data_IF_092644770100
#
_entry.id   IF_092644770100
#
_cell.length_a   1.000
_cell.length_b   1.000
_cell.length_c   1.000
_cell.angle_alpha   90.00
_cell.angle_beta   90.00
_cell.angle_gamma   90.00
#
_symmetry.space_group_name_H-M   'P 1'
#
loop_
_entity.id
_entity.type
_entity.pdbx_description
1 polymer ?
#
# COMPACT_ATOMS: atom_id res chain seq x y z
N UNK A 1 -16.59 24.33 7.29
CA UNK A 1 -17.61 24.39 6.95
C UNK A 1 -18.60 23.20 8.11
N UNK A 2 -18.64 21.88 7.30
CA UNK A 2 -19.49 20.57 8.47
C UNK A 2 -19.02 20.19 9.28
N UNK A 3 -18.52 21.01 10.42
CA UNK A 3 -17.64 21.27 11.71
C UNK A 3 -16.74 19.72 11.87
N UNK A 4 -15.98 19.27 10.64
CA UNK A 4 -14.35 18.36 11.09
C UNK A 4 -13.35 18.79 11.82
N UNK A 5 -13.16 18.79 13.07
CA UNK A 5 -11.85 18.85 13.95
C UNK A 5 -10.33 19.13 12.67
N UNK A 6 -10.16 18.25 11.93
CA UNK A 6 -8.73 17.94 11.12
C UNK A 6 -9.28 17.68 9.60
N UNK A 7 -7.96 17.88 8.84
CA UNK A 7 -8.00 17.59 7.95
C UNK A 7 -6.30 17.40 7.30
N UNK A 8 -6.61 16.19 6.56
CA UNK A 8 -4.92 15.59 6.22
C UNK A 8 -4.46 16.23 4.74
N UNK A 9 -3.54 16.99 4.83
CA UNK A 9 -2.97 17.36 3.47
C UNK A 9 -1.37 17.43 3.58
N UNK A 10 -0.86 17.57 2.37
CA UNK A 10 0.47 17.59 1.93
C UNK A 10 1.12 18.76 1.59
N UNK A 11 2.29 19.25 1.78
CA UNK A 11 3.26 20.20 1.49
C UNK A 11 2.95 20.49 -0.59
N UNK A 12 2.70 21.65 -0.85
CA UNK A 12 2.37 21.85 -2.69
C UNK A 12 3.32 21.00 -2.90
N UNK A 13 4.90 20.73 -3.33
CA UNK A 13 5.61 20.41 -3.74
C UNK A 13 5.55 18.62 -4.08
N UNK A 14 4.99 17.99 -2.96
CA UNK A 14 4.52 16.65 -2.59
C UNK A 14 3.22 16.47 -3.13
N UNK A 15 2.22 17.12 -3.50
CA UNK A 15 0.87 17.11 -2.66
C UNK A 15 0.33 16.81 -4.19
N UNK A 16 -0.93 16.45 -4.32
CA UNK A 16 -1.52 16.34 -5.45
C UNK A 16 -1.71 15.09 -6.27
N UNK A 17 -2.33 14.88 -7.27
CA UNK A 17 -2.27 13.18 -7.94
C UNK A 17 -2.96 12.35 -7.68
N UNK A 18 -2.06 11.52 -6.88
CA UNK A 18 -1.73 10.34 -6.18
C UNK A 18 -2.02 11.01 -4.63
N UNK A 19 -1.42 11.67 -4.24
CA UNK A 19 -1.40 12.34 -2.70
C UNK A 19 -1.78 13.53 -1.99
N UNK A 20 -2.49 13.80 -1.05
CA UNK A 20 -3.22 14.63 -0.47
C UNK A 20 -3.25 16.05 -1.10
N UNK A 21 -4.30 16.48 -1.08
CA UNK A 21 -4.25 18.20 -1.61
C UNK A 21 -3.59 19.20 -0.84
N UNK A 22 -2.87 19.90 -1.15
CA UNK A 22 -1.81 21.20 -0.91
C UNK A 22 -2.47 21.88 0.40
N UNK A 23 -1.27 21.80 1.34
CA UNK A 23 -1.26 22.51 2.37
C UNK A 23 -1.62 23.96 2.10
N UNK A 24 -1.07 24.70 1.57
CA UNK A 24 -0.80 25.80 1.23
C UNK A 24 -2.41 26.18 0.91
N UNK A 25 -3.07 25.43 -0.48
CA UNK A 25 -4.34 26.28 -0.90
C UNK A 25 -5.45 26.01 -0.02
N UNK A 26 -5.20 24.99 0.80
CA UNK A 26 -6.03 24.96 2.28
C UNK A 26 -6.23 26.22 3.09
N UNK A 27 -4.98 26.61 3.78
CA UNK A 27 -4.72 27.93 4.35
C UNK A 27 -5.21 28.83 3.84
N UNK A 28 -4.49 29.30 2.04
CA UNK A 28 -5.21 29.80 1.51
C UNK A 28 -6.43 30.63 1.40
N UNK A 29 -7.07 29.40 1.57
CA UNK A 29 -8.59 29.34 0.97
C UNK A 29 -10.13 29.59 2.58
N UNK A 30 -8.73 29.47 3.98
CA UNK A 30 -9.85 29.39 4.85
C UNK A 30 -9.33 30.58 5.58
N UNK A 31 -8.01 31.71 5.25
CA UNK A 31 -7.73 32.69 5.44
C UNK A 31 -8.66 33.49 5.81
N UNK A 32 -8.70 34.23 7.25
CA UNK A 32 -10.01 35.22 7.23
C UNK A 32 -11.20 34.88 7.66
N UNK A 33 -11.61 33.48 7.90
CA UNK A 33 -12.34 33.25 7.92
C UNK A 33 -13.14 32.41 9.22
N UNK A 34 -14.28 31.83 9.60
CA UNK A 34 -14.22 31.25 10.92
C UNK A 34 -12.90 30.52 11.06
N UNK A 35 -12.81 29.70 10.25
CA UNK A 35 -12.15 28.24 9.94
C UNK A 35 -10.55 28.69 9.84
N UNK A 36 -9.81 29.97 9.89
CA UNK A 36 -8.28 30.42 9.64
C UNK A 36 -7.62 29.27 10.50
N UNK A 37 -6.28 28.95 9.77
CA UNK A 37 -5.90 27.05 10.61
C UNK A 37 -4.94 28.63 11.14
N UNK A 38 -4.43 29.73 11.36
CA UNK A 38 -3.31 30.40 11.93
C UNK A 38 -1.89 29.89 11.26
N UNK A 39 -1.91 28.76 10.69
CA UNK A 39 -0.37 29.21 9.74
C UNK A 39 -0.29 29.90 8.82
N UNK A 40 1.61 30.20 9.09
CA UNK A 40 1.63 31.16 8.19
C UNK A 40 2.46 30.87 6.84
N UNK A 41 2.26 31.22 6.03
CA UNK A 41 1.51 30.80 4.37
C UNK A 41 3.37 31.06 3.91
N UNK A 42 4.05 31.66 4.48
CA UNK A 42 5.56 31.90 3.71
C UNK A 42 6.34 31.27 4.57
N UNK A 43 6.02 30.64 5.61
CA UNK A 43 6.66 29.76 6.05
C UNK A 43 6.60 27.97 5.18
N UNK A 44 5.20 27.84 4.82
CA UNK A 44 4.93 27.17 4.42
C UNK A 44 5.58 27.15 3.29
N UNK A 45 5.87 28.20 2.20
CA UNK A 45 6.25 28.48 1.05
C UNK A 45 7.60 27.72 1.04
N UNK A 46 8.55 27.92 2.17
CA UNK A 46 10.09 27.81 2.65
C UNK A 46 10.09 26.61 2.61
N UNK A 47 8.86 25.44 3.05
CA UNK A 47 9.32 24.25 3.33
C UNK A 47 9.30 23.86 1.48
N UNK A 48 7.94 23.75 1.34
CA UNK A 48 7.54 23.67 -0.35
C UNK A 48 8.59 23.60 -1.40
N UNK A 49 9.69 25.23 -1.14
CA UNK A 49 10.90 25.18 -1.59
C UNK A 49 11.86 24.04 -1.64
N UNK A 50 11.98 23.53 -0.30
CA UNK A 50 13.08 22.49 0.36
C UNK A 50 12.56 21.51 -0.29
N UNK A 51 11.46 20.82 -0.10
CA UNK A 51 11.22 19.73 -0.68
C UNK A 51 11.06 19.62 -2.20
N UNK A 52 10.88 20.75 -3.16
CA UNK A 52 10.71 21.08 -4.53
C UNK A 52 12.12 20.68 -5.11
N UNK A 53 13.84 20.59 -4.12
CA UNK A 53 14.78 20.29 -4.74
C UNK A 53 15.20 19.21 -4.44
N UNK A 54 14.14 18.53 -3.07
CA UNK A 54 14.22 17.19 -2.51
C UNK A 54 13.56 16.02 -3.55
N UNK A 55 12.44 16.50 -4.44
CA UNK A 55 11.60 15.69 -5.25
C UNK A 55 12.11 15.79 -6.84
N UNK A 56 13.66 16.43 -6.97
CA UNK A 56 13.83 16.46 -8.49
C UNK A 56 14.96 15.07 -8.09
N UNK A 57 15.59 14.68 -6.99
CA UNK A 57 16.41 13.29 -6.59
C UNK A 57 15.47 12.38 -6.72
N UNK A 58 14.25 12.40 -7.14
CA UNK A 58 13.90 11.04 -6.87
C UNK A 58 12.79 10.59 -8.14
N UNK A 59 13.66 11.77 -9.29
CA UNK A 59 12.65 11.75 -10.47
C UNK A 59 12.67 10.25 -11.43
N UNK A 60 13.48 9.26 -11.22
CA UNK A 60 13.40 7.84 -11.11
C UNK A 60 11.87 7.23 -10.72
N UNK A 61 10.95 7.68 -9.94
CA UNK A 61 10.25 7.34 -9.25
C UNK A 61 8.74 8.18 -9.63
N UNK A 62 9.24 8.87 -10.36
CA UNK A 62 7.91 9.57 -10.56
C UNK A 62 7.11 9.08 -11.65
N UNK A 63 5.78 9.03 -11.21
CA UNK A 63 4.24 8.82 -12.02
C UNK A 63 3.99 9.46 -12.89
N UNK A 64 3.13 8.83 -13.91
CA UNK A 64 2.96 9.41 -14.90
C UNK A 64 2.04 9.80 -15.53
N UNK A 65 1.18 10.30 -14.35
CA UNK A 65 -0.52 11.01 -14.10
C UNK A 65 0.71 12.50 -14.18
N UNK A 66 -0.07 13.32 -14.89
CA UNK A 66 -0.16 14.53 -14.83
C UNK A 66 -1.70 15.61 -14.88
N UNK A 67 -1.74 15.51 -13.80
CA UNK A 67 -3.02 16.21 -13.08
C UNK A 67 -3.93 15.31 -12.66
N UNK A 68 -5.43 15.61 -12.42
CA UNK A 68 -6.63 14.70 -12.02
C UNK A 68 -7.12 13.93 -13.36
N UNK A 69 -7.07 12.24 -12.77
CA UNK A 69 -8.32 11.73 -13.40
C UNK A 69 -9.68 11.09 -12.86
N UNK A 70 -10.20 11.79 -14.06
CA UNK A 70 -11.71 11.80 -13.19
C UNK A 70 -11.99 10.03 -13.09
N UNK A 71 -11.65 9.06 -13.70
CA UNK A 71 -11.94 7.66 -14.02
C UNK A 71 -12.23 6.99 -12.28
N UNK A 72 -11.09 7.34 -11.65
CA UNK A 72 -11.56 7.30 -10.02
C UNK A 72 -12.75 7.01 -9.22
N UNK A 73 -13.55 8.16 -9.91
CA UNK A 73 -15.09 8.51 -9.69
C UNK A 73 -15.80 7.26 -10.03
N UNK A 74 -15.15 6.69 -10.94
CA UNK A 74 -15.91 5.36 -11.59
C UNK A 74 -15.84 3.63 -11.37
N UNK A 75 -14.23 3.84 -11.76
CA UNK A 75 -13.98 2.92 -11.07
C UNK A 75 -13.33 2.47 -9.88
N UNK A 76 -13.41 3.56 -8.67
CA UNK A 76 -13.69 3.25 -7.20
C UNK A 76 -11.80 2.46 -6.71
N UNK A 77 -11.30 2.31 -7.84
CA UNK A 77 -9.38 1.89 -7.78
C UNK A 77 -8.83 2.58 -7.58
N UNK A 78 -8.19 2.40 -6.09
CA UNK A 78 -7.51 3.41 -5.33
C UNK A 78 -5.92 3.48 -6.39
N UNK A 79 -5.44 4.85 -6.18
CA UNK A 79 -4.76 5.08 -7.20
C UNK A 79 -3.43 4.35 -7.38
N UNK A 80 -2.67 4.03 -5.95
CA UNK A 80 -1.70 2.95 -6.09
C UNK A 80 -1.73 1.30 -6.62
N UNK A 81 -2.88 0.93 -6.72
CA UNK A 81 -3.49 0.09 -6.35
C UNK A 81 -3.59 -0.19 -8.31
N UNK A 82 -4.13 0.55 -9.12
CA UNK A 82 -3.82 1.43 -10.52
C UNK A 82 -2.78 1.15 -11.15
N UNK A 83 -1.68 2.21 -10.27
CA UNK A 83 -0.54 1.83 -11.05
C UNK A 83 0.12 0.36 -10.80
N UNK A 84 -0.34 -0.40 -9.83
CA UNK A 84 0.22 -1.84 -9.83
C UNK A 84 -0.35 -2.22 -11.01
N UNK A 85 -1.78 -2.77 -10.97
CA UNK A 85 -2.11 -3.13 -12.13
C UNK A 85 -1.82 -2.99 -13.35
N UNK A 86 -1.84 -1.71 -13.59
CA UNK A 86 -0.90 -1.26 -15.30
C UNK A 86 0.45 -1.88 -14.96
N UNK A 87 0.98 -1.72 -14.46
CA UNK A 87 2.62 -2.59 -13.82
C UNK A 87 2.62 -4.12 -14.66
N UNK A 88 1.58 -4.79 -13.51
CA UNK A 88 1.14 -6.39 -13.76
C UNK A 88 1.10 -7.23 -15.13
N UNK A 89 0.32 -6.04 -15.56
CA UNK A 89 -0.78 -5.97 -17.24
C UNK A 89 0.47 -6.25 -18.00
N UNK A 90 1.42 -5.26 -18.14
CA UNK A 90 2.62 -4.54 -18.60
C UNK A 90 3.55 -5.78 -18.79
N UNK A 91 4.00 -6.42 -17.49
CA UNK A 91 4.91 -7.42 -17.68
C UNK A 91 4.51 -8.63 -17.71
N UNK A 92 2.99 -8.84 -18.61
CA UNK A 92 2.56 -9.86 -19.16
C UNK A 92 1.86 -9.57 -20.34
N UNK A 93 2.78 -8.16 -20.94
CA UNK A 93 2.11 -8.11 -22.08
C UNK A 93 0.60 -8.18 -23.15
N UNK A 94 0.14 -7.83 -21.50
CA UNK A 94 -1.76 -7.91 -21.70
C UNK A 94 -2.06 -6.18 -20.97
N UNK A 95 -1.14 -4.90 -21.25
CA UNK A 95 -1.74 -3.79 -21.11
C UNK A 95 -2.91 -3.34 -21.68
N UNK A 96 -3.66 -4.13 -22.96
CA UNK A 96 -4.65 -3.36 -23.77
C UNK A 96 -6.01 -4.28 -23.02
N UNK A 97 -6.00 -5.14 -21.84
CA UNK A 97 -6.70 -5.65 -20.97
C UNK A 97 -7.20 -4.87 -19.94
N UNK A 98 -6.69 -3.82 -19.93
CA UNK A 98 -6.42 -2.76 -18.71
C UNK A 98 -8.21 -2.19 -18.12
N UNK A 99 -9.14 -1.95 -19.21
CA UNK A 99 -10.41 -2.16 -19.46
C UNK A 99 -11.58 -3.32 -19.13
N UNK A 100 -10.99 -4.12 -19.50
CA UNK A 100 -11.46 -6.04 -18.61
C UNK A 100 -11.24 -5.72 -17.31
N UNK A 101 -9.80 -5.99 -16.93
CA UNK A 101 -9.59 -5.53 -15.29
C UNK A 101 -10.49 -4.53 -14.64
N UNK A 102 -10.77 -3.36 -15.18
CA UNK A 102 -11.54 -2.39 -14.45
C UNK A 102 -13.06 -3.16 -14.19
N UNK A 103 -13.41 -3.34 -15.31
CA UNK A 103 -15.03 -3.97 -15.36
C UNK A 103 -15.43 -5.05 -14.21
N UNK A 104 -13.87 -5.82 -14.44
CA UNK A 104 -13.91 -7.38 -13.37
C UNK A 104 -13.77 -7.13 -11.65
N UNK A 105 -13.36 -6.04 -11.37
CA UNK A 105 -12.77 -5.77 -9.83
C UNK A 105 -14.45 -5.41 -9.30
N UNK A 106 -15.26 -4.85 -9.67
CA UNK A 106 -16.53 -4.67 -9.10
C UNK A 106 -17.33 -5.69 -8.97
N UNK A 107 -17.38 -6.90 -9.22
CA UNK A 107 -17.83 -8.49 -9.62
C UNK A 107 -16.93 -9.30 -8.35
N UNK A 108 -15.40 -9.05 -8.34
CA UNK A 108 -14.97 -9.78 -7.33
C UNK A 108 -15.08 -9.09 -5.89
N UNK A 109 -14.93 -7.74 -5.90
CA UNK A 109 -15.23 -7.41 -4.85
C UNK A 109 -16.71 -7.65 -4.39
N UNK A 110 -18.05 -7.65 -5.16
CA UNK A 110 -19.05 -8.07 -4.77
C UNK A 110 -18.74 -9.33 -4.16
N UNK A 111 -18.56 -10.76 -5.01
CA UNK A 111 -18.48 -11.81 -4.92
C UNK A 111 -17.31 -11.83 -3.12
N UNK A 112 -17.12 -11.11 -2.92
CA UNK A 112 -15.56 -11.27 -1.37
C UNK A 112 -17.07 -10.05 -0.61
N UNK A 113 -18.06 -10.02 -0.37
CA UNK A 113 -19.02 -9.14 0.36
C UNK A 113 -18.61 -8.14 0.60
N UNK A 114 -18.61 -7.27 -0.37
CA UNK A 114 -18.74 -6.11 -0.70
C UNK A 114 -17.04 -5.24 0.42
N UNK A 115 -16.13 -5.68 0.85
CA UNK A 115 -15.16 -5.03 1.46
C UNK A 115 -14.80 -3.80 0.75
N UNK A 116 -14.27 -3.46 1.61
CA UNK A 116 -13.64 -1.89 1.36
C UNK A 116 -11.92 -2.33 0.43
N UNK A 117 -12.00 -1.16 -0.43
CA UNK A 117 -10.60 -1.49 -1.03
C UNK A 117 -9.21 -0.59 -0.74
N UNK A 118 -8.76 -1.24 0.56
CA UNK A 118 -8.21 -0.73 0.88
C UNK A 118 -6.91 -1.64 1.55
N UNK A 119 -5.68 -1.42 2.09
CA UNK A 119 -4.60 -2.22 1.81
C UNK A 119 -5.14 -3.16 3.32
N UNK A 120 -4.90 -4.61 2.88
CA UNK A 120 -4.53 -5.60 2.06
C UNK A 120 -5.59 -5.88 1.20
N UNK A 121 -6.85 -5.46 1.27
CA UNK A 121 -8.04 -6.29 0.46
C UNK A 121 -7.84 -5.40 -0.82
N UNK A 122 -7.57 -4.22 -1.21
CA UNK A 122 -7.48 -3.51 -2.45
C UNK A 122 -6.69 -4.61 -3.13
N UNK A 123 -5.60 -4.57 -3.13
CA UNK A 123 -4.79 -6.02 -3.59
C UNK A 123 -5.42 -7.33 -4.02
N UNK A 124 -5.64 -7.37 -3.22
CA UNK A 124 -6.34 -8.80 -3.31
C UNK A 124 -7.38 -9.24 -4.32
N UNK A 125 -7.96 -8.06 -4.42
CA UNK A 125 -9.48 -7.55 -5.38
C UNK A 125 -8.85 -7.47 -7.15
N UNK A 126 -7.89 -6.64 -7.00
CA UNK A 126 -7.01 -6.18 -8.32
C UNK A 126 -5.80 -7.70 -8.51
N UNK A 127 -5.94 -8.35 -7.98
CA UNK A 127 -4.78 -9.70 -8.00
C UNK A 127 -5.85 -10.89 -9.12
N UNK A 128 -7.01 -10.99 -8.25
CA UNK A 128 -7.92 -11.57 -8.27
C UNK A 128 -8.58 -11.40 -9.68
N UNK A 129 -8.95 -10.42 -10.14
CA UNK A 129 -9.78 -9.46 -11.57
C UNK A 129 -8.56 -10.12 -12.17
N UNK A 130 -7.30 -9.58 -12.01
CA UNK A 130 -6.20 -9.75 -13.40
C UNK A 130 -6.51 -11.48 -13.37
N UNK A 131 -6.44 -12.01 -12.72
CA UNK A 131 -6.21 -13.54 -12.56
C UNK A 131 -7.28 -14.14 -13.55
N UNK A 132 -8.45 -13.68 -13.08
CA UNK A 132 -9.81 -13.66 -13.76
C UNK A 132 -10.02 -13.28 -15.75
N UNK A 133 -9.53 -12.46 -15.84
CA UNK A 133 -9.59 -11.97 -16.75
C UNK A 133 -8.12 -12.33 -17.70
N UNK A 134 -7.45 -12.69 -17.01
CA UNK A 134 -6.43 -13.43 -18.19
C UNK A 134 -6.73 -14.86 -18.18
N UNK A 135 -7.22 -15.46 -17.51
CA UNK A 135 -7.73 -16.67 -17.33
C UNK A 135 -8.75 -17.27 -18.23
N UNK A 136 -9.62 -15.93 -18.55
CA UNK A 136 -10.68 -16.20 -19.60
C UNK A 136 -11.32 -16.50 -18.84
N UNK A 137 -11.78 -17.29 -17.25
CA UNK A 137 -12.95 -17.87 -16.39
C UNK A 137 -12.87 -17.44 -15.31
N UNK A 138 -13.86 -16.67 -14.57
CA UNK A 138 -13.63 -16.22 -13.24
C UNK A 138 -13.50 -17.52 -12.04
N UNK A 139 -12.54 -17.51 -11.56
CA UNK A 139 -12.00 -18.53 -10.57
C UNK A 139 -11.63 -19.46 -10.55
N UNK A 140 -11.27 -19.61 -12.09
CA UNK A 140 -10.61 -20.84 -12.49
C UNK A 140 -9.47 -21.12 -11.11
N UNK A 141 -8.40 -20.33 -11.36
CA UNK A 141 -7.40 -19.74 -10.28
C UNK A 141 -7.82 -18.98 -8.85
N UNK A 142 -8.00 -19.36 -7.85
CA UNK A 142 -8.38 -18.51 -7.00
C UNK A 142 -6.92 -18.37 -6.00
N UNK A 143 -6.56 -16.92 -5.90
CA UNK A 143 -5.57 -16.14 -4.86
C UNK A 143 -5.76 -16.36 -3.80
N UNK A 144 -4.19 -17.02 -3.00
CA UNK A 144 -4.14 -17.75 -1.43
C UNK A 144 -5.00 -16.46 -0.61
N UNK A 145 -4.85 -15.50 -1.30
CA UNK A 145 -5.69 -14.05 -0.57
C UNK A 145 -7.15 -14.23 -0.52
N UNK A 146 -7.64 -14.32 -1.43
CA UNK A 146 -8.51 -14.41 -1.85
C UNK A 146 -9.22 -15.61 -1.20
N UNK A 147 -8.77 -16.79 -1.26
CA UNK A 147 -9.64 -18.07 -0.78
C UNK A 147 -9.35 -17.73 1.02
N UNK A 148 -8.18 -16.56 1.25
CA UNK A 148 -7.83 -16.35 2.74
C UNK A 148 -9.25 -15.35 3.37
N UNK A 149 -9.54 -14.73 2.23
CA UNK A 149 -11.16 -13.94 2.61
C UNK A 149 -12.50 -14.73 2.53
N UNK A 150 -12.35 -15.64 2.14
CA UNK A 150 -13.31 -16.54 1.77
C UNK A 150 -13.56 -17.26 2.98
N UNK A 151 -12.58 -18.10 3.61
CA UNK A 151 -12.21 -18.60 5.03
C UNK A 151 -12.61 -17.63 6.06
N UNK A 152 -12.62 -16.36 5.92
CA UNK A 152 -12.56 -15.71 6.87
C UNK A 152 -11.29 -15.35 7.74
N UNK A 153 -10.34 -15.32 7.17
CA UNK A 153 -9.21 -15.47 7.65
C UNK A 153 -8.87 -13.35 7.93
N UNK A 154 -9.26 -12.86 7.16
CA UNK A 154 -8.95 -11.23 6.67
C UNK A 154 -10.30 -10.83 8.01
N UNK A 155 -11.13 -11.37 8.34
CA UNK A 155 -12.17 -11.00 9.67
C UNK A 155 -13.36 -11.18 8.87
N UNK A 156 -14.45 -10.34 9.01
CA UNK A 156 -15.77 -10.55 8.66
C UNK A 156 -16.36 -9.48 7.67
N UNK A 157 -16.68 -9.81 6.66
CA UNK A 157 -17.14 -8.69 4.94
C UNK A 157 -18.47 -8.23 5.62
N UNK A 158 -18.67 -6.75 5.01
CA UNK A 158 -19.32 -6.30 5.21
C UNK A 158 -21.03 -6.89 4.72
N UNK A 159 -21.09 -7.43 3.38
CA UNK A 159 -21.79 -8.60 3.07
C UNK A 159 -21.92 -9.68 3.29
N UNK A 160 -22.61 -10.94 2.81
CA UNK A 160 -22.02 -12.09 2.38
C UNK A 160 -21.41 -12.28 1.29
N UNK A 161 -20.12 -13.51 1.78
CA UNK A 161 -19.80 -13.84 0.75
C UNK A 161 -20.39 -14.58 -0.61
N UNK A 162 -19.58 -14.44 -1.90
CA UNK A 162 -20.44 -15.75 -2.60
C UNK A 162 -20.27 -17.19 -2.11
N UNK A 163 -21.70 -17.82 -1.87
CA UNK A 163 -21.33 -19.01 -1.23
C UNK A 163 -21.03 -20.26 -2.04
N UNK A 164 -21.00 -20.32 -3.07
CA UNK A 164 -20.03 -21.23 -3.63
C UNK A 164 -19.00 -21.29 -3.46
N UNK A 165 -18.33 -19.78 -3.80
CA UNK A 165 -17.07 -19.94 -3.61
C UNK A 165 -16.28 -20.08 -2.53
N UNK A 166 -16.68 -20.01 -1.65
CA UNK A 166 -16.82 -19.55 -0.19
C UNK A 166 -16.76 -21.34 0.40
N UNK A 167 -17.80 -22.28 -0.09
CA UNK A 167 -18.10 -23.77 0.32
C UNK A 167 -16.69 -24.54 -0.58
N UNK A 168 -16.11 -24.33 -1.77
CA UNK A 168 -15.08 -24.37 -2.12
C UNK A 168 -13.62 -24.27 -1.74
N UNK A 169 -13.36 -23.34 -1.37
CA UNK A 169 -12.14 -22.99 -0.71
C UNK A 169 -12.06 -23.30 0.68
N UNK A 170 -13.12 -23.67 1.40
CA UNK A 170 -13.43 -23.94 2.59
C UNK A 170 -13.35 -25.98 2.86
N UNK A 171 -13.53 -26.30 1.15
CA UNK A 171 -13.56 -28.05 1.13
C UNK A 171 -13.89 -28.72 2.60
N UNK A 172 -15.24 -28.45 3.05
CA UNK A 172 -15.67 -29.05 4.72
C UNK A 172 -15.31 -28.71 5.73
N UNK A 173 -14.50 -27.51 5.70
CA UNK A 173 -13.91 -26.56 7.09
C UNK A 173 -15.46 -25.64 7.31
N UNK A 174 -15.07 -25.47 8.46
CA UNK A 174 -16.07 -24.37 9.21
C UNK A 174 -15.17 -22.88 8.55
N UNK A 175 -16.16 -21.40 8.03
CA UNK A 175 -15.63 -20.16 8.25
C UNK A 175 -15.05 -19.82 9.62
N UNK A 176 -13.53 -19.36 9.33
CA UNK A 176 -13.55 -18.43 10.77
C UNK A 176 -14.29 -17.25 10.82
N UNK A 177 -15.14 -17.20 12.30
CA UNK A 177 -15.93 -16.46 12.43
C UNK A 177 -15.49 -15.41 13.30
N UNK A 178 -14.80 -15.67 14.31
CA UNK A 178 -13.98 -14.73 15.46
C UNK A 178 -13.23 -14.01 14.83
N UNK A 179 -12.41 -13.02 15.67
CA UNK A 179 -10.97 -12.18 15.21
C UNK A 179 -10.27 -13.05 14.84
N UNK A 180 -9.75 -13.29 13.96
CA UNK A 180 -8.76 -13.82 13.63
C UNK A 180 -7.24 -14.21 14.04
N UNK A 181 -6.62 -12.94 14.58
CA UNK A 181 -6.17 -13.19 15.72
C UNK A 181 -5.86 -13.34 16.90
N UNK A 182 -7.21 -14.03 17.63
CA UNK A 182 -7.42 -14.99 18.45
C UNK A 182 -7.37 -16.62 18.14
N UNK A 183 -7.25 -17.04 17.20
CA UNK A 183 -6.39 -18.29 16.75
C UNK A 183 -5.06 -18.26 16.63
N UNK A 184 -4.02 -17.04 17.07
CA UNK A 184 -2.65 -17.21 17.25
C UNK A 184 -2.17 -17.30 18.39
N UNK A 185 -1.22 -18.09 18.74
CA UNK A 185 -0.71 -18.16 20.30
C UNK A 185 0.34 -17.25 20.50
N UNK A 186 0.63 -17.20 21.47
CA UNK A 186 1.45 -15.37 22.09
C UNK A 186 2.86 -15.89 21.30
N UNK A 187 3.59 -15.37 20.74
CA UNK A 187 4.92 -15.68 20.05
C UNK A 187 6.02 -15.09 20.16
N UNK A 188 6.02 -13.78 21.33
CA UNK A 188 6.87 -12.72 20.88
C UNK A 188 8.61 -13.29 21.57
N UNK A 189 8.28 -13.99 22.66
CA UNK A 189 9.23 -14.86 23.52
C UNK A 189 10.12 -16.16 22.68
N UNK A 190 9.46 -16.47 22.17
CA UNK A 190 10.26 -17.23 20.79
C UNK A 190 10.57 -16.94 19.95
N UNK A 191 9.78 -15.83 19.10
CA UNK A 191 10.58 -14.68 18.50
C UNK A 191 11.96 -14.09 18.55
N UNK A 192 11.80 -13.57 19.84
CA UNK A 192 12.82 -12.92 20.76
C UNK A 192 14.33 -14.07 21.14
N UNK A 193 14.21 -15.34 21.14
CA UNK A 193 14.97 -16.30 21.40
C UNK A 193 15.43 -16.51 20.04
N UNK A 194 14.57 -16.16 18.72
CA UNK A 194 15.04 -17.01 17.95
C UNK A 194 16.01 -16.13 16.86
N UNK A 195 15.78 -14.62 17.06
CA UNK A 195 16.08 -13.25 17.03
C UNK A 195 17.83 -13.27 17.55
N UNK A 196 17.85 -13.48 18.44
CA UNK A 196 19.14 -13.59 19.98
C UNK A 196 19.89 -15.28 18.85
N UNK A 197 19.49 -16.08 18.88
CA UNK A 197 20.31 -17.42 18.30
C UNK A 197 20.65 -16.93 17.16
N UNK A 198 19.77 -16.32 15.82
CA UNK A 198 20.22 -16.02 14.49
C UNK A 198 21.13 -14.87 14.18
N UNK A 199 21.04 -13.97 15.44
CA UNK A 199 22.24 -12.81 15.12
C UNK A 199 23.49 -13.26 16.07
N UNK A 200 23.85 -14.38 17.35
CA UNK A 200 24.77 -15.05 17.60
C UNK A 200 25.57 -15.82 16.54
N UNK A 201 24.47 -16.60 15.81
CA UNK A 201 24.81 -17.60 14.37
C UNK A 201 25.48 -16.68 13.44
N UNK A 202 24.79 -15.56 13.02
CA UNK A 202 25.39 -14.84 11.77
C UNK A 202 26.53 -13.64 12.33
N UNK A 203 26.92 -13.28 13.12
CA UNK A 203 27.66 -12.47 14.14
C UNK A 203 26.80 -11.06 13.99
N UNK A 204 25.57 -10.88 13.89
CA UNK A 204 25.27 -9.72 13.64
C UNK A 204 24.92 -8.79 14.99
N UNK A 205 25.70 -7.85 14.95
CA UNK A 205 25.28 -7.22 16.48
C UNK A 205 23.82 -6.34 16.42
N UNK A 206 22.95 -6.62 17.49
CA UNK A 206 21.83 -6.50 17.38
C UNK A 206 21.93 -4.88 18.25
N UNK A 207 20.79 -3.82 17.78
CA UNK A 207 20.57 -2.81 18.77
C UNK A 207 20.09 -2.67 19.98
N UNK A 208 20.53 -1.87 20.79
CA UNK A 208 21.04 -1.69 21.93
C UNK A 208 19.38 -1.75 23.01
N UNK A 209 18.29 -1.94 22.16
CA UNK A 209 16.77 -2.00 22.37
C UNK A 209 16.28 -3.28 21.27
N UNK A 210 17.02 -4.28 21.99
CA UNK A 210 16.73 -5.87 21.03
C UNK A 210 15.73 -5.83 20.38
N UNK A 211 14.30 -5.22 21.17
CA UNK A 211 12.84 -5.64 20.87
C UNK A 211 12.72 -5.11 19.65
N UNK A 212 13.58 -4.12 19.18
CA UNK A 212 12.91 -3.44 17.79
C UNK A 212 13.67 -3.92 16.61
N UNK A 213 14.53 -4.47 17.01
CA UNK A 213 15.30 -6.41 15.64
C UNK A 213 14.29 -7.08 15.58
N UNK A 214 14.12 -7.62 16.68
CA UNK A 214 12.81 -8.17 17.13
C UNK A 214 11.59 -8.08 16.75
N UNK A 215 11.20 -7.19 16.51
CA UNK A 215 9.94 -6.65 16.06
C UNK A 215 9.99 -6.51 14.36
N UNK A 216 11.67 -5.77 13.78
CA UNK A 216 11.73 -5.55 12.54
C UNK A 216 11.84 -7.28 11.47
N UNK A 217 12.18 -8.44 12.40
CA UNK A 217 12.38 -9.38 11.59
C UNK A 217 11.02 -10.17 12.35
N UNK A 218 9.94 -9.75 13.09
CA UNK A 218 8.33 -10.52 13.34
C UNK A 218 7.80 -9.54 12.46
N UNK A 219 8.12 -8.30 11.85
CA UNK A 219 6.82 -8.21 10.71
C UNK A 219 7.53 -8.85 9.20
N UNK A 220 8.90 -8.54 9.19
CA UNK A 220 9.37 -9.15 7.96
C UNK A 220 10.66 -9.93 7.92
N UNK A 221 10.39 -11.24 8.17
CA UNK A 221 10.95 -12.12 8.58
C UNK A 221 12.65 -12.13 7.96
N UNK A 222 12.37 -12.48 6.38
CA UNK A 222 13.38 -12.32 5.60
C UNK A 222 14.18 -11.08 5.29
N UNK A 223 13.09 -10.55 5.24
CA UNK A 223 13.80 -8.79 4.64
C UNK A 223 14.82 -8.15 6.11
N UNK A 224 13.38 -8.33 7.33
CA UNK A 224 14.41 -7.89 8.12
C UNK A 224 15.86 -8.64 8.48
N UNK A 225 15.66 -9.57 8.72
CA UNK A 225 17.14 -10.57 9.05
C UNK A 225 18.15 -9.79 8.11
N UNK A 226 17.78 -10.07 6.43
CA UNK A 226 18.71 -9.59 5.87
C UNK A 226 19.01 -7.98 5.97
N UNK A 227 18.35 -7.18 6.54
CA UNK A 227 18.49 -5.47 6.87
C UNK A 227 19.79 -5.70 8.25
N UNK A 228 19.39 -6.24 9.52
CA UNK A 228 20.10 -6.60 10.32
C UNK A 228 21.68 -6.61 9.68
N UNK A 229 21.59 -8.23 9.07
CA UNK A 229 23.12 -8.62 8.34
C UNK A 229 24.00 -6.99 7.89
N UNK A 230 22.73 -6.37 7.44
CA UNK A 230 23.66 -5.37 6.45
C UNK A 230 23.96 -3.78 6.81
N UNK A 231 22.53 -3.97 8.09
CA UNK A 231 22.46 -2.57 8.97
C UNK A 231 23.58 -1.83 9.02
N UNK A 232 25.04 -1.66 8.80
CA UNK A 232 26.36 -1.33 8.93
C UNK A 232 27.04 -1.16 7.49
N UNK A 233 26.21 -1.88 6.38
CA UNK A 233 27.19 -1.77 5.20
C UNK A 233 25.98 -0.67 4.17
N UNK A 234 26.46 0.22 4.19
CA UNK A 234 26.16 1.11 3.17
C UNK A 234 25.77 0.71 1.61
N UNK A 235 26.83 0.12 1.69
CA UNK A 235 27.23 -0.78 -0.10
C UNK A 235 25.85 -1.34 -0.23
N UNK A 236 25.04 -2.49 0.78
CA UNK A 236 24.45 -3.06 0.51
C UNK A 236 23.21 -2.74 0.11
N UNK A 237 22.65 -1.63 0.16
CA UNK A 237 21.19 -0.91 0.23
C UNK A 237 21.41 0.24 -1.26
N UNK A 238 20.24 0.69 -1.45
CA UNK A 238 20.27 1.25 -2.57
C UNK A 238 20.99 3.09 -2.74
N UNK A 239 21.60 3.22 -3.57
CA UNK A 239 22.44 4.86 -3.47
C UNK A 239 21.79 5.88 -3.12
N UNK A 240 21.88 6.66 -2.43
CA UNK A 240 21.48 8.19 -2.24
C UNK A 240 21.07 8.67 -3.60
N UNK A 241 19.44 8.72 -3.85
CA UNK A 241 18.96 9.17 -4.80
C UNK A 241 19.84 10.58 -5.10
N UNK A 242 19.81 10.83 -6.09
CA UNK A 242 20.76 12.18 -7.25
C UNK A 242 19.80 12.94 -8.33
N UNK A 243 19.89 14.43 -7.76
CA UNK A 243 19.02 14.89 -8.92
C UNK A 243 19.57 14.23 -10.49
N UNK A 244 19.34 14.49 -11.45
CA UNK A 244 19.63 14.06 -12.65
C UNK A 244 21.06 14.91 -13.27
N UNK A 245 21.61 14.20 -13.78
CA UNK A 245 22.75 15.20 -14.39
C UNK A 245 22.54 16.12 -15.74
N UNK A 246 22.44 17.30 -15.38
CA UNK A 246 21.97 18.14 -16.67
C UNK A 246 23.07 18.03 -17.83
N UNK A 247 22.11 17.33 -18.50
CA UNK A 247 22.51 16.42 -20.23
C UNK A 247 22.44 18.34 -20.50
N UNK A 248 24.22 18.90 -21.36
CA UNK A 248 24.42 19.77 -21.63
C UNK A 248 23.00 20.04 -23.03
N UNK A 249 22.40 20.90 -23.29
CA UNK A 249 22.00 20.90 -24.40
C UNK A 249 22.31 21.11 -25.58
N UNK A 250 22.21 19.71 -26.82
CA UNK A 250 22.50 19.76 -28.16
C UNK A 250 22.01 20.98 -28.91
#
# INVERSE_FOLDING_TARGET
EAGVDGVDTAISSMSATYGHPATEALVATLAGTQYDTGLDIHRLESIAAYFREVRKKYHAFEGQLKGTDSRILVAQVPGGMLTNLEGQLKQQSAAHRLDEVLAEIPRVREDLGFIPLVTPTSQIVGTQAVLNVLGGERYKTIAKETAGILKGEYGRTPAPVNAALQARVLDGADPVTCRPADLLKPELAQLEADVKRQAQEKGITLAENAIDDVLTVALFPQIGLKFLENRHNPAAFEPVPQAEAAQPVA
#
